data_IF_501784750973
#
_entry.id   IF_501784750973
#
_cell.length_a   1.000
_cell.length_b   1.000
_cell.length_c   1.000
_cell.angle_alpha   90.00
_cell.angle_beta   90.00
_cell.angle_gamma   90.00
#
_symmetry.space_group_name_H-M   'P 1'
#
loop_
_entity.id
_entity.type
_entity.pdbx_description
1 polymer ?
#
# COMPACT_ATOMS: atom_id res chain seq x y z
N UNK A 1 -20.91 27.60 -15.38
CA UNK A 1 -21.42 27.26 -14.23
C UNK A 1 -22.97 26.59 -14.63
N UNK A 2 -23.00 25.25 -15.17
CA UNK A 2 -24.00 24.52 -15.68
C UNK A 2 -25.39 24.22 -14.71
N UNK A 3 -26.56 24.89 -15.45
CA UNK A 3 -27.48 24.84 -14.18
C UNK A 3 -28.07 23.53 -14.33
N UNK A 4 -27.89 22.92 -13.28
CA UNK A 4 -28.48 21.83 -13.08
C UNK A 4 -29.52 21.51 -12.95
N UNK A 5 -30.89 22.11 -14.01
CA UNK A 5 -32.10 21.86 -13.52
C UNK A 5 -32.67 20.36 -13.81
N UNK A 6 -33.37 20.05 -12.81
CA UNK A 6 -34.06 19.06 -12.49
C UNK A 6 -34.86 18.78 -14.12
N UNK A 7 -34.09 17.15 -14.72
CA UNK A 7 -34.47 16.87 -16.02
C UNK A 7 -36.54 16.91 -15.99
N UNK A 8 -36.87 16.73 -14.53
CA UNK A 8 -38.53 16.30 -14.55
C UNK A 8 -39.26 17.74 -14.04
N UNK A 9 -38.61 19.18 -14.48
CA UNK A 9 -39.46 20.09 -13.73
C UNK A 9 -40.68 20.39 -14.49
N UNK A 10 -40.67 20.21 -16.07
CA UNK A 10 -42.13 20.40 -16.40
C UNK A 10 -42.99 19.57 -16.05
N UNK A 11 -42.93 17.81 -15.90
CA UNK A 11 -43.98 17.21 -15.17
C UNK A 11 -44.21 17.54 -13.77
N UNK A 12 -43.30 17.95 -13.06
CA UNK A 12 -43.45 18.07 -11.69
C UNK A 12 -44.39 19.54 -11.28
N UNK A 13 -44.28 20.44 -12.18
CA UNK A 13 -44.92 21.49 -12.62
C UNK A 13 -46.70 21.29 -12.85
N UNK A 14 -46.68 20.53 -14.27
CA UNK A 14 -47.81 20.08 -14.55
C UNK A 14 -48.33 19.31 -13.71
N UNK A 15 -48.02 18.63 -12.61
CA UNK A 15 -48.68 18.07 -11.43
C UNK A 15 -48.92 19.07 -10.63
N UNK A 16 -48.15 20.07 -10.08
CA UNK A 16 -48.68 21.09 -9.06
C UNK A 16 -49.77 21.67 -9.30
N UNK A 17 -49.45 22.20 -10.59
CA UNK A 17 -50.85 22.87 -11.58
C UNK A 17 -52.41 22.15 -11.30
N UNK A 18 -52.08 20.64 -11.55
CA UNK A 18 -53.36 19.77 -11.74
C UNK A 18 -53.83 19.83 -10.11
N UNK A 19 -52.84 19.60 -9.16
CA UNK A 19 -53.07 19.55 -7.76
C UNK A 19 -53.84 21.08 -7.32
N UNK A 20 -53.48 22.11 -7.80
CA UNK A 20 -54.14 23.40 -7.41
C UNK A 20 -54.82 23.62 -8.29
N UNK A 21 -55.33 22.76 -9.49
CA UNK A 21 -57.22 23.17 -10.04
C UNK A 21 -57.72 22.52 -9.14
N UNK A 22 -57.17 20.91 -8.87
CA UNK A 22 -58.23 20.50 -8.05
C UNK A 22 -58.90 21.19 -7.07
N UNK A 23 -57.49 21.90 -6.12
CA UNK A 23 -58.11 22.04 -5.04
C UNK A 23 -58.99 23.27 -5.29
N UNK A 24 -58.93 24.25 -6.47
CA UNK A 24 -60.03 25.22 -6.70
C UNK A 24 -61.21 25.06 -6.87
N UNK A 25 -61.28 23.70 -7.66
CA UNK A 25 -62.60 23.29 -8.39
C UNK A 25 -63.46 22.55 -7.31
N UNK A 26 -64.59 23.36 -7.28
CA UNK A 26 -65.90 22.97 -6.57
C UNK A 26 -66.33 22.07 -7.07
N UNK A 27 -66.68 22.18 -8.43
CA UNK A 27 -67.73 20.90 -9.37
C UNK A 27 -67.05 19.79 -9.01
N UNK A 28 -68.05 18.78 -7.98
CA UNK A 28 -67.77 17.22 -8.04
C UNK A 28 -66.99 16.64 -9.38
N UNK A 29 -67.73 16.81 -10.42
CA UNK A 29 -67.31 15.88 -11.87
C UNK A 29 -66.00 16.17 -12.26
N UNK A 30 -66.11 17.44 -12.56
CA UNK A 30 -64.53 18.18 -12.76
C UNK A 30 -63.11 17.45 -11.71
N UNK A 31 -63.96 18.18 -10.69
CA UNK A 31 -62.77 17.24 -9.52
C UNK A 31 -62.36 15.93 -9.83
N UNK A 32 -63.49 14.71 -10.12
CA UNK A 32 -63.11 13.29 -10.55
C UNK A 32 -62.31 13.12 -11.64
N UNK A 33 -62.51 14.17 -12.62
CA UNK A 33 -61.74 14.23 -13.85
C UNK A 33 -60.31 14.56 -13.92
N UNK A 34 -59.96 15.76 -13.10
CA UNK A 34 -58.89 15.99 -12.72
C UNK A 34 -57.49 15.62 -12.00
N UNK A 35 -58.79 14.64 -11.03
CA UNK A 35 -57.96 13.63 -10.29
C UNK A 35 -57.69 12.51 -11.08
N UNK A 36 -58.40 11.76 -11.86
CA UNK A 36 -58.00 10.91 -12.70
C UNK A 36 -56.88 10.95 -13.78
N UNK A 37 -56.71 12.94 -14.04
CA UNK A 37 -55.87 13.09 -14.98
C UNK A 37 -54.61 13.12 -14.21
N UNK A 38 -54.42 13.69 -12.42
CA UNK A 38 -53.55 13.60 -11.53
C UNK A 38 -52.43 12.56 -11.76
N UNK A 39 -53.26 11.50 -11.52
CA UNK A 39 -53.48 10.33 -11.19
C UNK A 39 -52.57 9.29 -12.49
N UNK A 40 -52.86 9.55 -13.49
CA UNK A 40 -52.04 9.32 -14.70
C UNK A 40 -50.99 9.86 -15.17
N UNK A 41 -50.77 11.67 -14.47
CA UNK A 41 -49.89 12.51 -15.01
C UNK A 41 -48.73 11.66 -13.55
N UNK A 42 -48.60 11.09 -12.23
CA UNK A 42 -47.99 11.08 -11.63
C UNK A 42 -47.92 9.49 -11.40
N UNK A 43 -48.15 8.37 -12.05
CA UNK A 43 -47.72 7.11 -12.62
C UNK A 43 -46.77 7.55 -13.74
N UNK A 44 -47.11 8.22 -15.35
CA UNK A 44 -46.02 8.53 -15.88
C UNK A 44 -44.86 8.57 -15.50
N UNK A 45 -44.73 10.18 -14.42
CA UNK A 45 -43.59 10.43 -13.82
C UNK A 45 -42.56 9.74 -12.96
N UNK A 46 -43.52 8.47 -12.88
CA UNK A 46 -43.30 7.42 -11.86
C UNK A 46 -42.31 6.78 -12.53
N UNK A 47 -42.87 6.14 -13.93
CA UNK A 47 -42.23 5.18 -14.77
C UNK A 47 -41.40 5.56 -15.61
N UNK A 48 -41.19 7.06 -15.66
CA UNK A 48 -40.07 7.62 -16.55
C UNK A 48 -38.69 7.94 -15.71
N UNK A 49 -39.09 8.08 -14.55
CA UNK A 49 -37.77 8.03 -13.10
C UNK A 49 -37.93 6.68 -13.21
N UNK A 50 -38.34 5.82 -13.03
CA UNK A 50 -37.95 4.36 -13.07
C UNK A 50 -37.09 4.23 -14.05
N UNK A 51 -37.53 3.84 -15.37
CA UNK A 51 -36.62 3.82 -16.71
C UNK A 51 -35.21 4.45 -16.47
N UNK A 52 -35.17 5.77 -16.29
CA UNK A 52 -33.79 6.42 -16.49
C UNK A 52 -33.25 5.97 -15.21
N UNK A 53 -33.54 5.80 -14.21
CA UNK A 53 -33.22 5.36 -12.84
C UNK A 53 -32.00 3.51 -13.80
N UNK A 54 -33.32 2.97 -13.89
CA UNK A 54 -32.11 1.54 -15.02
C UNK A 54 -31.86 1.75 -15.45
N UNK A 55 -31.70 2.43 -17.03
CA UNK A 55 -30.67 3.11 -17.57
C UNK A 55 -29.25 3.50 -17.19
N UNK A 56 -29.15 3.99 -16.14
CA UNK A 56 -28.34 4.96 -15.18
C UNK A 56 -27.78 3.38 -14.71
N UNK A 57 -28.04 2.64 -13.99
CA UNK A 57 -27.96 1.46 -13.72
C UNK A 57 -27.22 0.49 -14.71
N UNK A 58 -27.69 0.69 -15.78
CA UNK A 58 -27.17 -0.35 -16.74
C UNK A 58 -25.64 0.19 -16.92
N UNK A 59 -25.84 1.79 -17.57
CA UNK A 59 -24.44 2.49 -17.90
C UNK A 59 -23.54 1.96 -16.82
N UNK A 60 -23.84 2.55 -15.03
CA UNK A 60 -22.65 1.95 -14.01
C UNK A 60 -22.28 0.95 -14.21
N UNK A 61 -22.99 -0.50 -14.34
CA UNK A 61 -22.88 -1.84 -14.69
C UNK A 61 -21.73 -2.29 -15.82
N UNK A 62 -21.97 -1.74 -17.10
CA UNK A 62 -21.11 -1.63 -18.49
C UNK A 62 -19.90 -0.81 -18.04
N UNK A 63 -19.68 0.40 -17.33
CA UNK A 63 -18.96 1.02 -17.24
C UNK A 63 -17.64 0.30 -15.89
N UNK A 64 -18.40 0.09 -14.84
CA UNK A 64 -17.71 -0.91 -14.35
C UNK A 64 -16.92 -2.25 -14.50
N UNK A 65 -17.81 -3.27 -15.58
CA UNK A 65 -17.39 -4.14 -16.27
C UNK A 65 -16.15 -3.37 -17.37
N UNK A 66 -16.24 -2.82 -17.96
CA UNK A 66 -14.96 -2.16 -18.95
C UNK A 66 -13.99 -1.56 -17.75
N UNK A 67 -14.03 -0.87 -17.34
CA UNK A 67 -12.87 -0.77 -16.00
C UNK A 67 -12.37 -1.82 -15.56
N UNK A 68 -13.26 -2.88 -14.88
CA UNK A 68 -12.35 -4.35 -14.41
C UNK A 68 -11.44 -4.58 -15.36
N UNK A 69 -11.57 -4.99 -16.78
CA UNK A 69 -11.12 -5.46 -17.85
C UNK A 69 -10.04 -4.66 -18.41
N UNK A 70 -9.82 -3.19 -18.22
CA UNK A 70 -8.79 -2.31 -18.71
C UNK A 70 -7.81 -3.03 -17.45
N UNK A 71 -7.81 -2.84 -15.94
CA UNK A 71 -7.28 -2.98 -14.66
C UNK A 71 -6.54 -4.53 -14.90
N UNK A 72 -7.32 -5.72 -15.53
CA UNK A 72 -7.09 -6.66 -15.68
C UNK A 72 -5.63 -7.11 -17.02
N UNK A 73 -5.91 -6.03 -17.91
CA UNK A 73 -5.09 -6.22 -18.62
C UNK A 73 -3.75 -5.58 -19.00
N UNK A 74 -3.89 -4.30 -18.09
CA UNK A 74 -2.67 -3.53 -17.52
C UNK A 74 -1.79 -4.43 -17.11
N UNK A 75 -2.23 -4.84 -15.49
CA UNK A 75 -1.70 -6.06 -14.58
C UNK A 75 -1.44 -7.05 -15.73
N UNK A 76 -1.74 -7.78 -16.07
CA UNK A 76 -1.06 -8.44 -17.15
C UNK A 76 0.11 -8.19 -17.72
N UNK A 77 -0.40 -7.00 -18.68
CA UNK A 77 1.24 -6.45 -19.09
C UNK A 77 1.94 -6.18 -18.80
N UNK A 78 2.21 -5.44 -17.79
CA UNK A 78 3.27 -4.93 -16.08
C UNK A 78 3.68 -6.58 -15.73
N UNK A 79 3.23 -7.39 -15.92
CA UNK A 79 3.75 -8.69 -15.15
C UNK A 79 3.85 -9.25 -16.20
N UNK A 80 4.31 -9.17 -17.16
CA UNK A 80 4.66 -9.89 -18.65
C UNK A 80 6.36 -9.43 -19.16
N UNK A 81 6.00 -8.09 -18.77
CA UNK A 81 7.07 -7.38 -18.85
C UNK A 81 7.88 -7.21 -18.25
N UNK A 82 7.76 -7.41 -16.67
CA UNK A 82 8.84 -7.96 -15.56
C UNK A 82 9.30 -9.02 -15.53
N UNK A 83 8.67 -9.87 -15.99
CA UNK A 83 9.04 -11.04 -16.07
C UNK A 83 9.93 -11.51 -17.34
N UNK A 84 9.83 -10.75 -18.46
CA UNK A 84 10.63 -10.80 -19.29
C UNK A 84 12.21 -9.84 -19.21
N UNK A 85 11.54 -8.87 -18.35
CA UNK A 85 12.70 -8.20 -18.22
C UNK A 85 14.21 -8.97 -17.25
N UNK A 86 13.29 -9.52 -16.04
CA UNK A 86 13.95 -10.81 -15.36
C UNK A 86 14.38 -11.60 -16.02
N UNK A 87 14.31 -12.43 -16.76
CA UNK A 87 15.06 -13.02 -17.72
C UNK A 87 16.03 -12.39 -18.95
N UNK A 88 15.94 -11.76 -19.09
CA UNK A 88 17.17 -10.43 -19.47
C UNK A 88 18.10 -10.45 -19.07
N UNK A 89 17.70 -9.86 -18.04
CA UNK A 89 18.53 -9.61 -16.58
C UNK A 89 19.52 -10.62 -16.31
N UNK A 90 18.86 -11.60 -16.06
CA UNK A 90 19.40 -13.17 -15.45
C UNK A 90 20.36 -13.70 -16.69
N UNK A 91 19.77 -13.54 -17.89
CA UNK A 91 20.83 -13.75 -19.02
C UNK A 91 21.92 -12.86 -18.89
N UNK A 92 21.88 -11.41 -18.58
CA UNK A 92 23.32 -10.91 -18.83
C UNK A 92 23.60 -10.64 -18.01
N UNK A 93 23.58 -10.95 -16.73
CA UNK A 93 24.32 -11.07 -15.30
C UNK A 93 24.51 -12.22 -14.96
N UNK A 94 24.43 -13.73 -15.66
CA UNK A 94 24.72 -15.07 -15.58
C UNK A 94 25.70 -15.24 -16.78
N UNK A 95 26.63 -14.49 -17.65
CA UNK A 95 27.04 -15.30 -18.66
C UNK A 95 28.52 -15.22 -17.31
N UNK A 96 29.37 -16.25 -17.39
CA UNK A 96 30.60 -16.35 -16.33
C UNK A 96 30.18 -16.41 -15.00
N UNK A 97 29.66 -17.76 -14.78
CA UNK A 97 30.26 -18.32 -13.25
C UNK A 97 31.15 -19.52 -14.22
N UNK A 98 31.94 -18.95 -14.75
CA UNK A 98 33.34 -20.03 -15.12
C UNK A 98 33.95 -19.99 -13.36
N UNK A 99 34.32 -20.92 -13.87
CA UNK A 99 35.01 -21.46 -12.23
C UNK A 99 36.41 -20.34 -11.54
N UNK A 100 35.73 -20.02 -10.65
CA UNK A 100 37.23 -19.46 -9.49
C UNK A 100 37.92 -19.86 -9.59
N UNK A 101 38.99 -20.06 -9.98
CA UNK A 101 40.31 -20.64 -10.23
C UNK A 101 40.74 -20.39 -8.31
N UNK A 102 40.97 -21.51 -7.45
CA UNK A 102 41.09 -20.72 -5.87
C UNK A 102 42.71 -20.51 -6.27
N UNK A 103 43.21 -19.28 -6.69
CA UNK A 103 44.40 -18.96 -6.65
C UNK A 103 44.54 -18.82 -4.92
N UNK A 104 45.06 -19.70 -4.43
CA UNK A 104 46.10 -19.01 -2.73
C UNK A 104 47.27 -18.19 -3.41
N UNK A 105 47.19 -16.58 -2.68
CA UNK A 105 48.37 -16.16 -2.08
C UNK A 105 47.78 -15.85 -0.59
N UNK A 106 48.90 -15.99 -0.21
CA UNK A 106 49.64 -15.57 1.67
C UNK A 106 49.88 -14.52 1.74
N UNK A 107 49.01 -13.09 2.04
CA UNK A 107 48.80 -12.01 2.61
C UNK A 107 49.36 -12.19 4.43
N UNK A 108 50.59 -11.97 4.66
CA UNK A 108 51.10 -12.30 5.65
C UNK A 108 50.89 -10.82 6.58
N UNK A 109 50.51 -11.23 8.04
CA UNK A 109 50.73 -10.18 9.19
C UNK A 109 50.40 -8.83 8.91
N UNK A 110 49.54 -8.11 9.33
CA UNK A 110 49.10 -7.20 10.65
C UNK A 110 48.15 -7.33 11.64
N UNK A 111 48.65 -7.08 12.52
CA UNK A 111 47.68 -7.26 13.82
C UNK A 111 47.00 -8.12 14.82
N UNK A 112 48.12 -8.53 15.31
CA UNK A 112 47.96 -9.11 16.72
C UNK A 112 46.23 -8.46 17.47
N UNK A 113 45.60 -9.52 18.37
CA UNK A 113 44.98 -9.24 19.24
C UNK A 113 43.40 -9.04 18.56
N UNK A 114 42.65 -9.86 18.47
CA UNK A 114 41.60 -10.66 19.08
C UNK A 114 40.99 -11.39 18.49
N UNK A 115 41.15 -13.04 19.01
CA UNK A 115 39.95 -14.31 18.55
C UNK A 115 38.56 -13.66 18.94
N UNK A 116 37.97 -12.36 18.17
CA UNK A 116 36.62 -12.23 18.19
C UNK A 116 36.20 -12.82 18.31
N UNK A 117 35.16 -13.92 18.75
CA UNK A 117 34.00 -14.96 18.09
C UNK A 117 33.47 -14.43 17.07
N UNK A 118 33.20 -15.14 15.80
CA UNK A 118 32.93 -14.33 15.01
C UNK A 118 31.37 -14.26 15.24
N UNK A 119 30.61 -13.55 15.56
CA UNK A 119 28.90 -13.80 15.79
C UNK A 119 28.35 -14.58 14.44
N UNK A 120 27.70 -15.62 14.33
CA UNK A 120 27.17 -15.85 13.28
C UNK A 120 25.81 -15.36 12.84
N UNK A 121 25.72 -13.88 11.96
CA UNK A 121 24.84 -13.18 11.60
C UNK A 121 23.37 -13.81 11.26
N UNK A 122 23.24 -15.35 10.97
CA UNK A 122 22.45 -16.32 9.83
C UNK A 122 21.57 -16.70 11.58
N UNK A 123 22.18 -16.85 12.73
CA UNK A 123 21.10 -17.05 13.84
C UNK A 123 21.27 -15.63 14.94
N UNK A 124 21.05 -15.21 14.90
CA UNK A 124 21.03 -13.37 15.82
C UNK A 124 19.86 -14.05 16.24
N UNK A 125 20.13 -13.53 17.89
CA UNK A 125 18.84 -13.85 18.92
C UNK A 125 18.08 -12.04 18.88
N UNK A 126 16.80 -12.04 19.41
CA UNK A 126 15.98 -11.18 19.29
C UNK A 126 16.69 -9.44 19.51
N UNK A 127 17.60 -9.24 21.03
CA UNK A 127 18.23 -8.77 21.00
C UNK A 127 19.32 -7.98 20.31
N UNK A 128 19.97 -8.96 19.70
CA UNK A 128 21.25 -8.70 18.95
C UNK A 128 20.90 -8.22 17.33
N UNK A 129 19.86 -8.57 16.86
CA UNK A 129 18.78 -7.67 15.79
C UNK A 129 18.60 -6.61 16.35
N UNK A 130 17.70 -6.41 17.40
CA UNK A 130 17.60 -4.92 17.70
C UNK A 130 18.71 -3.61 18.01
N UNK A 131 19.96 -4.70 18.75
CA UNK A 131 21.07 -4.11 19.00
C UNK A 131 21.81 -3.71 17.34
N UNK A 132 22.08 -4.60 16.66
CA UNK A 132 22.54 -3.88 14.94
C UNK A 132 21.59 -3.34 14.22
N UNK A 133 20.08 -2.84 13.69
CA UNK A 133 19.88 -2.22 13.66
C UNK A 133 19.61 -0.89 14.15
N UNK A 134 19.63 -1.15 15.17
CA UNK A 134 19.94 1.02 16.33
C UNK A 134 21.30 1.08 16.31
N UNK A 135 22.38 0.35 16.13
CA UNK A 135 23.99 1.05 16.02
C UNK A 135 23.82 1.61 14.62
N UNK A 136 23.63 1.16 13.64
CA UNK A 136 23.22 1.38 12.00
C UNK A 136 22.56 2.64 12.05
N UNK A 137 21.19 2.65 12.66
CA UNK A 137 20.43 3.97 13.05
C UNK A 137 21.22 5.14 13.28
N UNK A 138 21.77 5.09 14.45
CA UNK A 138 23.23 5.83 15.10
C UNK A 138 23.66 6.33 14.13
N UNK A 139 24.02 5.45 13.38
CA UNK A 139 25.53 6.09 12.05
C UNK A 139 24.65 6.72 11.15
N UNK A 140 23.61 6.29 10.98
CA UNK A 140 23.24 7.41 9.77
C UNK A 140 22.44 8.60 10.25
N UNK A 141 22.08 8.29 11.91
CA UNK A 141 21.95 10.04 12.37
C UNK A 141 22.57 10.13 13.55
N UNK A 142 23.58 11.15 13.90
CA UNK A 142 24.53 11.09 14.82
C UNK A 142 23.84 12.20 15.84
N UNK A 143 22.40 12.58 15.39
CA UNK A 143 21.98 13.55 16.55
C UNK A 143 21.02 12.81 17.93
N UNK A 144 20.95 11.19 17.31
CA UNK A 144 20.35 10.11 18.24
C UNK A 144 20.64 10.25 19.37
N UNK A 145 20.68 10.78 20.92
CA UNK A 145 21.40 10.38 21.73
C UNK A 145 21.16 8.94 22.84
N UNK A 146 20.06 8.70 22.67
CA UNK A 146 19.33 7.71 23.53
C UNK A 146 18.48 6.95 22.85
N UNK A 147 18.40 5.83 23.10
CA UNK A 147 17.74 4.73 22.50
C UNK A 147 16.38 4.78 23.37
N UNK A 148 15.65 5.27 24.11
CA UNK A 148 15.15 5.16 25.43
C UNK A 148 13.31 5.92 24.84
N UNK A 149 13.41 6.52 23.42
CA UNK A 149 12.49 7.11 22.54
C UNK A 149 12.00 6.04 21.99
N UNK A 150 12.70 4.98 21.46
CA UNK A 150 12.40 3.91 20.47
C UNK A 150 12.19 2.73 21.21
N UNK A 151 11.01 2.28 20.22
CA UNK A 151 10.84 0.82 20.39
C UNK A 151 10.76 -0.04 19.25
N UNK A 152 10.92 -1.29 19.27
CA UNK A 152 11.88 -2.42 18.32
C UNK A 152 10.53 -3.20 18.23
N UNK A 153 9.78 -3.55 17.28
CA UNK A 153 9.48 -4.85 16.35
C UNK A 153 9.98 -5.49 15.62
N UNK A 154 10.07 -7.00 16.37
CA UNK A 154 11.12 -7.86 15.21
C UNK A 154 10.10 -9.14 15.38
N UNK A 155 10.29 -9.24 13.85
CA UNK A 155 9.02 -9.86 13.38
C UNK A 155 9.84 -10.68 11.96
N UNK A 156 9.35 -12.28 12.04
CA UNK A 156 9.71 -12.98 11.05
C UNK A 156 8.67 -13.35 9.89
N UNK A 157 9.39 -12.27 8.66
CA UNK A 157 8.44 -12.21 7.49
C UNK A 157 8.32 -13.87 6.62
N UNK A 158 7.99 -13.74 5.60
CA UNK A 158 6.96 -14.86 5.01
C UNK A 158 8.21 -15.72 3.94
N UNK A 159 9.24 -14.90 3.92
CA UNK A 159 10.50 -15.48 3.27
C UNK A 159 11.74 -15.64 3.92
N UNK A 160 11.45 -16.12 5.95
CA UNK A 160 12.07 -16.27 6.79
C UNK A 160 13.44 -15.64 7.36
N UNK A 161 13.16 -13.80 6.45
CA UNK A 161 13.82 -12.85 6.78
C UNK A 161 13.75 -12.13 8.06
N UNK A 162 14.79 -11.78 9.13
CA UNK A 162 14.30 -10.91 10.32
C UNK A 162 13.76 -9.47 9.93
N UNK A 163 12.36 -8.52 10.15
CA UNK A 163 12.17 -7.77 9.93
C UNK A 163 12.17 -7.16 11.04
N UNK A 164 13.15 -5.73 11.63
CA UNK A 164 12.65 -4.75 12.73
C UNK A 164 12.79 -3.56 12.00
N UNK A 165 11.34 -3.08 12.60
CA UNK A 165 10.98 -1.72 12.48
C UNK A 165 11.26 -1.21 13.86
N UNK A 166 11.65 0.22 13.95
CA UNK A 166 12.21 1.02 15.29
C UNK A 166 11.39 2.25 14.99
N UNK A 167 10.50 2.46 15.52
CA UNK A 167 9.43 3.53 16.27
C UNK A 167 10.07 4.10 16.66
N UNK A 168 9.17 5.61 16.63
CA UNK A 168 9.69 6.74 17.74
C UNK A 168 7.74 6.91 18.08
N UNK A 169 7.46 6.99 19.09
CA UNK A 169 6.35 6.72 19.89
C UNK A 169 5.30 6.05 19.12
N UNK A 170 4.60 6.84 17.87
CA UNK A 170 3.88 5.89 17.41
C UNK A 170 3.92 6.28 15.49
N UNK A 171 5.48 6.65 15.39
CA UNK A 171 5.62 6.80 14.07
C UNK A 171 7.36 6.18 13.83
N UNK A 172 6.74 5.06 12.55
CA UNK A 172 7.67 4.44 11.87
C UNK A 172 9.16 5.09 11.46
N UNK A 173 10.47 5.25 11.68
CA UNK A 173 11.49 5.81 11.92
C UNK A 173 12.27 5.06 11.03
N UNK A 174 12.18 3.93 11.10
CA UNK A 174 13.13 3.17 10.24
C UNK A 174 12.88 1.56 10.44
N UNK A 175 13.28 0.95 9.10
CA UNK A 175 13.04 -0.24 8.87
C UNK A 175 14.29 -1.30 8.37
N UNK A 176 14.59 -2.20 9.06
CA UNK A 176 15.83 -2.94 8.70
C UNK A 176 15.43 -4.62 8.31
N UNK A 177 16.20 -5.75 7.64
CA UNK A 177 15.77 -6.35 7.57
C UNK A 177 17.42 -7.43 7.12
N UNK A 178 17.27 -8.24 7.70
CA UNK A 178 18.29 -9.75 7.90
C UNK A 178 18.39 -10.10 7.13
N UNK A 179 18.38 -11.02 5.91
CA UNK A 179 18.59 -12.11 5.10
C UNK A 179 18.37 -13.40 5.51
N UNK A 180 18.27 -14.03 4.49
CA UNK A 180 18.62 -15.46 4.67
C UNK A 180 20.39 -15.58 5.30
N UNK A 181 21.29 -14.80 4.32
CA UNK A 181 22.85 -14.82 4.47
C UNK A 181 23.29 -14.07 5.64
N UNK A 182 22.49 -13.36 6.35
CA UNK A 182 22.91 -13.30 7.74
C UNK A 182 23.58 -11.49 7.70
N UNK A 183 23.23 -10.60 6.09
CA UNK A 183 23.17 -9.32 6.03
C UNK A 183 21.64 -8.82 6.30
N UNK A 184 22.88 -7.61 6.79
CA UNK A 184 21.73 -6.33 6.87
C UNK A 184 21.48 -5.64 6.31
N UNK A 185 19.68 -4.85 5.46
CA UNK A 185 19.25 -3.98 4.93
C UNK A 185 18.56 -3.27 5.79
N UNK A 186 18.76 -1.62 4.84
CA UNK A 186 17.70 -0.59 5.22
C UNK A 186 16.97 -1.18 4.04
N UNK A 187 15.49 -0.94 4.46
CA UNK A 187 14.72 -0.84 3.86
C UNK A 187 13.98 0.50 4.10
N UNK A 188 13.43 1.29 2.66
CA UNK A 188 12.66 2.40 2.40
C UNK A 188 11.47 1.55 1.72
N UNK A 189 10.08 2.87 1.26
CA UNK A 189 9.31 2.44 0.79
C UNK A 189 9.51 2.11 -0.96
N UNK A 190 10.67 2.21 -1.05
CA UNK A 190 11.40 2.10 -2.80
C UNK A 190 12.20 1.57 -3.04
N UNK A 191 13.44 1.25 -1.86
CA UNK A 191 14.68 0.31 -2.20
C UNK A 191 14.99 -0.39 -0.46
N UNK A 192 15.77 -1.37 -0.81
CA UNK A 192 16.26 -2.04 0.21
C UNK A 192 18.11 -2.27 -0.21
N UNK A 193 18.53 -1.26 0.83
CA UNK A 193 20.04 -0.99 0.42
C UNK A 193 20.90 -1.85 1.48
N UNK A 194 21.98 -2.62 1.00
CA UNK A 194 23.16 -3.31 1.97
C UNK A 194 23.32 -2.08 2.84
N UNK A 195 23.53 -2.71 4.68
CA UNK A 195 24.16 -1.93 5.34
C UNK A 195 25.47 -2.20 5.69
N UNK A 196 25.07 -3.63 6.29
CA UNK A 196 26.26 -4.96 6.89
C UNK A 196 26.57 -6.13 6.20
N UNK A 197 27.00 -6.66 6.14
CA UNK A 197 27.47 -7.89 5.53
C UNK A 197 27.93 -8.78 6.19
N UNK A 198 28.15 -8.41 7.83
CA UNK A 198 28.82 -8.89 9.22
C UNK A 198 28.67 -8.29 9.85
N UNK A 199 28.63 -9.05 11.23
CA UNK A 199 28.37 -8.40 12.77
C UNK A 199 29.64 -7.20 12.62
N UNK A 200 29.35 -5.77 12.94
CA UNK A 200 30.21 -5.17 12.96
C UNK A 200 29.67 -4.28 14.04
N UNK A 201 28.82 -4.59 15.05
CA UNK A 201 28.62 -3.54 16.15
C UNK A 201 30.00 -4.08 17.20
N UNK A 202 30.56 -2.89 17.62
CA UNK A 202 31.39 -2.92 18.94
C UNK A 202 30.51 -3.31 20.34
N UNK A 203 31.85 -4.11 20.63
CA UNK A 203 31.55 -5.10 21.84
C UNK A 203 30.64 -4.08 23.45
N UNK A 204 31.12 -2.65 23.29
CA UNK A 204 31.24 -1.93 24.24
C UNK A 204 29.81 -1.28 23.79
N UNK A 205 29.54 -1.70 22.87
CA UNK A 205 28.15 -0.58 22.40
C UNK A 205 26.90 -1.55 23.50
N UNK A 206 25.86 -0.70 23.99
CA UNK A 206 24.98 -1.18 24.57
C UNK A 206 23.80 -0.50 24.08
N UNK A 207 22.24 -0.86 23.92
CA UNK A 207 21.41 -0.16 23.78
C UNK A 207 20.70 0.38 25.42
N UNK A 208 21.01 1.59 25.78
CA UNK A 208 20.20 1.64 27.25
C UNK A 208 19.31 1.82 26.96
N UNK A 209 18.63 1.04 27.89
CA UNK A 209 17.60 0.84 28.46
C UNK A 209 17.27 1.32 29.69
N UNK A 210 16.32 2.31 29.44
CA UNK A 210 15.90 3.15 31.04
C UNK A 210 15.25 1.76 32.08
N UNK A 211 15.94 0.50 32.77
CA UNK A 211 15.42 0.41 33.84
C UNK A 211 16.39 -0.58 34.54
N UNK A 212 16.93 0.43 35.70
CA UNK A 212 17.31 0.49 36.57
C UNK A 212 16.61 1.08 37.90
#
# INVERSE_FOLDING_TARGET
MAKTTNPYWREESRIYHLELEIARTSNPQKKRELGYLLEKEKTALQQRKWRDREARNYQIKTIRKTRRRKIVYYTCCIAGIIIVSFFIISKFFYPNVEKLDLENHPATNFITQLTKSEVDTTNLTREQVEKWAYYHLKLEDPTIVSANHYWFDVRINQVREVEVDIFMEEVAVANYVVDANGHLYRMTASDKKMVANKWDVPENFEIENAND
#
